data_IF_366344113195
#
_entry.id   IF_366344113195
#
_cell.length_a   1.000
_cell.length_b   1.000
_cell.length_c   1.000
_cell.angle_alpha   90.00
_cell.angle_beta   90.00
_cell.angle_gamma   90.00
#
_symmetry.space_group_name_H-M   'P 1'
#
loop_
_entity.id
_entity.type
_entity.pdbx_description
1 polymer ?
#
# COMPACT_ATOMS: atom_id res chain seq x y z
N UNK A 1 -2.46 21.49 7.70
CA UNK A 1 -1.87 21.52 6.41
C UNK A 1 -0.51 22.89 6.89
N UNK A 2 0.33 22.83 5.88
CA UNK A 2 1.40 23.79 5.35
C UNK A 2 1.12 25.23 4.75
N UNK A 3 1.23 26.58 4.94
CA UNK A 3 1.01 27.70 4.31
C UNK A 3 2.26 27.90 3.41
N UNK A 4 2.13 28.48 2.26
CA UNK A 4 3.53 29.26 1.99
C UNK A 4 4.43 30.32 2.57
N UNK A 5 5.27 29.80 2.98
CA UNK A 5 6.47 30.76 3.65
C UNK A 5 6.55 29.99 4.75
N UNK A 6 5.30 29.17 5.36
CA UNK A 6 5.64 28.60 6.52
C UNK A 6 7.22 27.68 6.88
N UNK A 7 7.59 28.34 8.05
CA UNK A 7 8.89 27.74 8.48
C UNK A 7 9.23 26.33 9.36
N UNK A 8 8.88 25.34 8.33
CA UNK A 8 9.31 24.23 8.53
C UNK A 8 9.83 23.22 9.92
N UNK A 9 11.09 24.15 9.75
CA UNK A 9 12.16 23.34 10.44
C UNK A 9 13.05 24.16 10.43
N UNK A 10 14.12 24.63 11.46
CA UNK A 10 15.25 25.37 11.18
C UNK A 10 16.32 24.22 11.67
N UNK A 11 17.79 24.52 10.89
CA UNK A 11 18.78 23.44 11.00
C UNK A 11 19.88 24.36 11.17
N UNK A 12 21.02 23.86 12.57
CA UNK A 12 22.15 24.59 13.07
C UNK A 12 23.30 23.59 12.85
N UNK A 13 24.24 24.56 12.58
CA UNK A 13 25.51 23.44 12.62
C UNK A 13 26.28 23.86 11.29
N UNK A 14 27.84 23.14 11.37
CA UNK A 14 28.24 23.41 10.28
C UNK A 14 27.99 23.84 8.88
N UNK A 15 28.57 25.07 8.56
CA UNK A 15 28.09 25.73 7.16
C UNK A 15 28.02 24.43 5.57
N UNK A 16 29.49 23.92 5.81
CA UNK A 16 29.54 23.20 4.93
C UNK A 16 28.54 21.65 4.91
N UNK A 17 28.84 21.27 5.71
CA UNK A 17 27.65 19.87 6.50
C UNK A 17 26.09 20.21 6.09
N UNK A 18 25.85 21.38 6.22
CA UNK A 18 24.13 21.49 5.86
C UNK A 18 24.58 22.17 4.53
N UNK A 19 24.87 22.59 3.42
CA UNK A 19 24.70 22.44 2.29
C UNK A 19 25.31 21.01 1.29
N UNK A 20 26.04 20.46 2.25
CA UNK A 20 26.33 19.48 1.37
C UNK A 20 25.10 18.09 1.34
N UNK A 21 24.28 18.30 2.60
CA UNK A 21 23.15 17.35 2.80
C UNK A 21 21.77 18.10 2.13
N UNK A 22 21.67 19.27 2.16
CA UNK A 22 20.59 20.19 1.49
C UNK A 22 19.77 19.33 0.53
N UNK A 23 20.37 19.09 0.03
CA UNK A 23 19.55 18.39 -1.69
C UNK A 23 19.20 17.17 -1.51
N UNK A 24 19.94 16.63 -1.11
CA UNK A 24 19.81 14.98 -0.28
C UNK A 24 18.55 15.28 0.66
N UNK A 25 18.39 15.78 1.76
CA UNK A 25 17.36 16.23 2.57
C UNK A 25 15.80 16.74 1.87
N UNK A 26 15.95 17.36 1.24
CA UNK A 26 15.05 18.28 0.45
C UNK A 26 14.32 17.42 -0.51
N UNK A 27 14.83 16.39 -1.18
CA UNK A 27 14.29 15.76 -2.28
C UNK A 27 13.43 14.60 -1.67
N UNK A 28 13.88 14.13 -0.35
CA UNK A 28 13.48 13.49 0.45
C UNK A 28 11.72 14.39 1.14
N UNK A 29 12.45 14.84 1.50
CA UNK A 29 11.20 15.75 2.55
C UNK A 29 10.15 16.28 1.13
N UNK A 30 10.62 16.77 -0.30
CA UNK A 30 9.67 17.32 -0.82
C UNK A 30 9.06 15.89 -1.94
N UNK A 31 9.94 14.50 -1.63
CA UNK A 31 8.84 13.61 -2.65
C UNK A 31 7.68 12.55 -1.36
N UNK A 32 8.19 12.85 -0.22
CA UNK A 32 7.23 11.89 0.64
C UNK A 32 6.42 13.31 1.19
N UNK A 33 6.65 14.46 1.24
CA UNK A 33 5.38 15.02 1.50
C UNK A 33 4.17 15.26 0.27
N UNK A 34 4.64 15.24 -0.92
CA UNK A 34 3.83 15.12 -2.40
C UNK A 34 3.24 14.02 -1.73
N UNK A 35 3.52 12.85 -1.26
CA UNK A 35 2.58 11.41 -1.24
C UNK A 35 2.13 11.70 -0.41
N UNK A 36 2.31 11.98 1.06
CA UNK A 36 1.35 12.70 1.42
C UNK A 36 0.15 13.59 1.65
N UNK A 37 0.52 14.26 0.68
CA UNK A 37 -0.74 15.61 0.43
C UNK A 37 -1.61 15.10 -0.45
N UNK A 38 -1.12 14.04 -1.58
CA UNK A 38 -2.08 13.36 -2.14
C UNK A 38 -2.97 12.43 -1.84
N UNK A 39 -2.23 11.62 -1.04
CA UNK A 39 -2.87 10.50 -0.18
C UNK A 39 -4.29 11.54 0.76
N UNK A 40 -3.58 12.42 1.59
CA UNK A 40 -4.86 13.14 2.28
C UNK A 40 -5.83 13.98 1.34
N UNK A 41 -5.60 14.35 -0.22
CA UNK A 41 -6.81 14.58 -0.53
C UNK A 41 -7.86 13.64 -1.08
N UNK A 42 -6.91 12.29 -1.34
CA UNK A 42 -7.95 11.24 -1.48
C UNK A 42 -8.81 10.23 -0.09
N UNK A 43 -8.33 10.67 0.65
CA UNK A 43 -8.30 10.19 1.88
C UNK A 43 -9.74 11.09 2.39
N UNK A 44 -9.67 12.46 1.82
CA UNK A 44 -10.91 13.62 2.19
C UNK A 44 -11.87 13.32 1.10
N UNK A 45 -11.85 13.05 -0.27
CA UNK A 45 -12.51 12.65 -0.79
C UNK A 45 -13.20 11.72 -0.55
N UNK A 46 -13.55 10.89 0.17
CA UNK A 46 -13.94 9.64 0.71
C UNK A 46 -14.45 9.59 2.21
N UNK A 47 -14.36 10.92 2.90
CA UNK A 47 -14.73 11.43 4.03
C UNK A 47 -16.18 11.36 4.36
N UNK A 48 -16.67 10.17 5.41
CA UNK A 48 -18.34 10.11 5.55
C UNK A 48 -18.65 8.59 5.27
N UNK A 49 -17.40 7.92 4.63
CA UNK A 49 -17.57 6.49 4.65
C UNK A 49 -16.40 5.66 5.47
N UNK A 50 -17.20 4.41 5.51
CA UNK A 50 -15.94 3.64 6.39
C UNK A 50 -14.61 2.52 5.86
N UNK A 51 -14.57 3.50 4.27
CA UNK A 51 -13.52 3.06 3.42
C UNK A 51 -12.06 4.02 3.87
N UNK A 52 -10.89 2.87 4.05
CA UNK A 52 -10.04 3.19 3.96
C UNK A 52 -8.84 3.23 2.69
N UNK A 53 -8.05 4.32 2.83
CA UNK A 53 -7.50 4.71 1.14
C UNK A 53 -6.35 3.38 1.68
N UNK A 54 -5.80 2.41 0.62
CA UNK A 54 -4.57 1.89 1.08
C UNK A 54 -3.76 1.87 -0.22
N UNK A 55 -2.46 2.18 0.30
CA UNK A 55 -1.68 1.53 -1.15
C UNK A 55 -1.42 0.13 -1.32
N UNK A 56 -0.04 0.22 -3.01
CA UNK A 56 0.46 -1.00 -3.69
C UNK A 56 1.54 -0.94 -3.22
N UNK A 57 1.85 -2.42 -3.80
CA UNK A 57 3.35 -2.21 -4.01
C UNK A 57 4.16 -1.97 -5.22
N UNK A 58 3.65 -0.77 -5.98
CA UNK A 58 3.88 -0.02 -7.24
C UNK A 58 4.76 0.96 -6.67
N UNK A 59 5.86 1.10 -6.40
CA UNK A 59 6.64 1.99 -5.29
C UNK A 59 8.03 2.30 -6.31
N UNK A 60 8.76 3.15 -6.07
CA UNK A 60 10.17 3.41 -6.50
C UNK A 60 10.84 2.44 -5.87
N UNK A 61 11.92 1.65 -6.68
CA UNK A 61 13.03 0.56 -6.36
C UNK A 61 13.68 1.60 -5.32
N UNK A 62 13.67 0.76 -4.22
CA UNK A 62 14.37 1.32 -2.51
C UNK A 62 14.00 2.02 -1.58
N UNK A 63 12.48 2.70 -2.47
CA UNK A 63 12.28 3.82 -1.47
C UNK A 63 11.13 3.08 -0.88
N UNK A 64 10.18 2.01 -0.95
CA UNK A 64 8.94 1.41 -0.55
C UNK A 64 8.47 1.72 1.17
N UNK A 65 9.76 1.63 1.65
CA UNK A 65 9.61 1.98 3.01
C UNK A 65 9.02 3.14 3.61
N UNK A 66 9.87 3.93 2.86
CA UNK A 66 9.52 6.18 3.31
C UNK A 66 8.18 6.29 2.33
N UNK A 67 7.68 5.64 1.32
CA UNK A 67 6.89 5.85 0.48
C UNK A 67 5.32 5.49 1.07
N UNK A 68 5.56 3.58 1.80
CA UNK A 68 4.46 3.65 2.69
C UNK A 68 4.34 4.34 4.11
N UNK A 69 5.92 4.92 4.76
CA UNK A 69 5.40 5.63 5.40
C UNK A 69 4.54 6.77 5.27
N UNK A 70 4.98 7.67 4.40
CA UNK A 70 4.42 8.79 3.41
C UNK A 70 3.12 8.79 3.15
N UNK A 71 1.98 7.51 3.25
CA UNK A 71 1.02 7.10 2.91
C UNK A 71 0.56 7.40 4.07
N UNK A 72 1.05 6.77 5.09
CA UNK A 72 0.39 6.79 6.30
C UNK A 72 0.14 8.40 7.18
N UNK A 73 0.96 9.35 7.09
CA UNK A 73 1.18 10.37 7.44
C UNK A 73 0.30 11.30 6.47
N UNK A 74 -0.20 11.33 5.36
CA UNK A 74 -1.47 11.12 4.78
C UNK A 74 -2.87 10.65 5.18
N UNK A 75 -2.80 9.98 6.52
CA UNK A 75 -4.04 9.75 6.67
C UNK A 75 -4.28 8.40 6.02
N UNK A 76 -3.75 7.73 4.83
CA UNK A 76 -3.78 6.38 4.31
C UNK A 76 -3.38 4.70 5.57
N UNK A 77 -3.83 3.82 4.72
CA UNK A 77 -3.01 2.87 5.52
C UNK A 77 -2.36 1.77 4.54
N UNK A 78 -1.50 1.14 5.07
CA UNK A 78 -0.63 0.05 4.18
C UNK A 78 -1.58 -1.03 3.67
N UNK A 79 -1.69 -1.38 2.82
CA UNK A 79 -1.27 -2.77 2.13
C UNK A 79 -0.22 -3.61 2.41
N UNK A 80 0.25 -5.10 1.82
CA UNK A 80 1.32 -5.78 2.32
C UNK A 80 2.32 -5.29 1.57
N UNK A 81 3.68 -5.22 2.70
CA UNK A 81 5.04 -4.87 2.15
C UNK A 81 5.46 -5.29 0.86
N UNK A 82 5.50 -6.85 1.08
CA UNK A 82 5.93 -7.61 -0.03
C UNK A 82 5.24 -9.04 -0.27
N UNK A 83 5.95 -9.80 -1.11
CA UNK A 83 5.33 -11.17 -1.13
C UNK A 83 5.05 -12.07 -0.13
N UNK A 84 6.13 -11.83 1.08
CA UNK A 84 6.28 -12.36 2.27
C UNK A 84 5.50 -11.92 3.50
N UNK A 85 4.84 -10.72 3.43
CA UNK A 85 3.51 -10.09 4.63
C UNK A 85 2.32 -10.75 4.38
N UNK A 86 1.55 -10.83 3.15
CA UNK A 86 0.18 -11.80 2.66
C UNK A 86 0.25 -12.04 1.74
N UNK A 87 -0.61 -13.54 1.70
CA UNK A 87 -1.07 -13.77 -0.02
C UNK A 87 -2.15 -13.45 -0.39
N UNK A 88 -1.91 -13.23 -1.80
CA UNK A 88 -2.90 -11.98 -2.77
C UNK A 88 -3.08 -13.06 -3.70
N UNK A 89 -3.64 -14.15 -4.27
CA UNK A 89 -4.01 -14.84 -5.56
C UNK A 89 -4.72 -14.02 -6.14
N UNK A 90 -3.89 -14.20 -7.68
CA UNK A 90 -4.43 -13.54 -8.85
C UNK A 90 -4.93 -14.66 -10.12
N UNK A 91 -5.72 -13.40 -10.88
CA UNK A 91 -5.86 -14.30 -12.22
C UNK A 91 -4.85 -15.52 -12.79
N UNK A 92 -3.74 -15.13 -12.41
CA UNK A 92 -2.48 -15.67 -12.96
C UNK A 92 -2.17 -17.37 -11.97
N UNK A 93 -2.68 -16.86 -10.63
CA UNK A 93 -2.24 -18.17 -10.03
C UNK A 93 -3.30 -19.11 -10.54
N UNK A 94 -4.84 -18.36 -9.82
CA UNK A 94 -5.66 -19.50 -10.50
C UNK A 94 -5.94 -19.95 -12.00
N UNK A 95 -5.06 -19.65 -12.89
CA UNK A 95 -4.75 -20.04 -14.42
C UNK A 95 -4.19 -21.28 -13.68
N UNK A 96 -2.90 -20.76 -13.17
CA UNK A 96 -1.52 -22.46 -12.88
C UNK A 96 -2.17 -23.18 -11.54
N UNK A 97 -3.22 -22.98 -11.24
CA UNK A 97 -4.05 -23.74 -9.95
C UNK A 97 -4.73 -24.69 -10.88
N UNK A 98 -5.26 -24.21 -11.83
CA UNK A 98 -6.42 -25.15 -12.88
C UNK A 98 -8.12 -24.30 -11.91
N UNK A 99 -8.08 -23.65 -10.93
CA UNK A 99 -9.26 -22.93 -10.64
C UNK A 99 -9.20 -22.24 -9.23
N UNK A 100 -10.47 -21.10 -8.83
CA UNK A 100 -9.96 -21.00 -7.41
C UNK A 100 -10.37 -21.32 -6.10
N UNK A 101 -10.49 -22.86 -6.19
CA UNK A 101 -10.32 -23.92 -5.10
C UNK A 101 -9.63 -24.54 -5.39
N UNK A 102 -8.46 -25.29 -6.04
CA UNK A 102 -7.17 -25.62 -5.52
C UNK A 102 -6.22 -24.42 -5.59
N UNK A 103 -6.52 -23.05 -6.20
CA UNK A 103 -5.03 -22.24 -5.68
C UNK A 103 -5.46 -22.00 -4.10
N UNK A 104 -7.02 -21.57 -3.48
CA UNK A 104 -6.67 -21.26 -2.50
C UNK A 104 -6.80 -22.36 -1.03
N UNK A 105 -7.04 -23.65 -1.70
CA UNK A 105 -6.63 -24.98 -0.89
C UNK A 105 -5.03 -24.89 -1.01
N UNK A 106 -4.18 -24.91 -2.02
CA UNK A 106 -3.00 -24.72 -2.12
C UNK A 106 -2.13 -23.63 -1.28
N UNK A 107 -3.08 -22.51 -1.02
CA UNK A 107 -2.37 -21.25 -0.53
C UNK A 107 -2.59 -21.91 1.14
N UNK A 108 -3.41 -22.20 1.29
CA UNK A 108 -3.79 -22.23 2.37
C UNK A 108 -3.31 -23.75 3.69
N UNK A 109 -3.09 -24.21 2.56
CA UNK A 109 -1.62 -25.44 3.39
C UNK A 109 -0.57 -25.15 3.54
N UNK A 110 0.25 -24.07 2.74
CA UNK A 110 1.55 -23.23 2.68
C UNK A 110 1.63 -22.38 3.60
N UNK A 111 0.38 -21.59 3.46
CA UNK A 111 0.02 -20.49 4.49
C UNK A 111 1.21 -20.69 5.81
N UNK A 112 1.36 -20.11 7.05
CA UNK A 112 1.60 -19.51 8.17
C UNK A 112 0.43 -19.41 8.62
N UNK A 113 -0.21 -19.76 10.09
CA UNK A 113 -1.11 -19.41 10.52
C UNK A 113 -1.35 -17.88 10.69
N UNK A 114 -0.50 -17.17 10.81
CA UNK A 114 -0.72 -15.49 10.87
C UNK A 114 -0.67 -15.35 9.62
N UNK A 115 -0.95 -15.76 8.33
CA UNK A 115 -0.89 -14.86 6.97
C UNK A 115 -2.15 -15.13 7.11
N UNK A 116 -2.56 -13.90 6.04
CA UNK A 116 -4.30 -13.40 5.31
C UNK A 116 -3.69 -13.62 4.13
N UNK A 117 -5.26 -14.31 3.23
CA UNK A 117 -5.27 -14.83 1.97
C UNK A 117 -6.12 -13.91 1.27
N UNK A 118 -6.16 -12.97 0.53
CA UNK A 118 -6.35 -12.00 -0.36
C UNK A 118 -6.75 -12.79 -1.56
N UNK A 119 -8.05 -12.79 -2.50
CA UNK A 119 -8.44 -13.56 -3.16
C UNK A 119 -8.51 -12.07 -4.35
N UNK A 120 -8.11 -12.11 -5.56
CA UNK A 120 -8.05 -11.12 -6.52
C UNK A 120 -9.37 -11.70 -7.48
N UNK A 121 -10.57 -11.07 -7.98
CA UNK A 121 -12.01 -11.26 -8.43
C UNK A 121 -12.22 -10.31 -9.51
N UNK A 122 -12.47 -10.60 -11.12
CA UNK A 122 -12.44 -9.90 -12.19
C UNK A 122 -14.49 -10.06 -12.31
N UNK A 123 -15.19 -10.76 -11.61
CA UNK A 123 -16.58 -11.17 -12.06
C UNK A 123 -17.59 -11.52 -10.76
N UNK A 124 -18.28 -11.07 -11.09
CA UNK A 124 -19.36 -11.45 -10.24
C UNK A 124 -19.97 -13.05 -9.77
N UNK A 125 -19.48 -13.85 -10.48
CA UNK A 125 -19.48 -15.27 -10.43
C UNK A 125 -18.65 -15.79 -9.84
N UNK A 126 -17.20 -15.15 -10.70
CA UNK A 126 -15.86 -15.81 -9.37
C UNK A 126 -15.95 -15.15 -7.96
N UNK A 127 -16.50 -13.88 -7.82
CA UNK A 127 -17.13 -13.51 -6.28
C UNK A 127 -17.91 -14.33 -5.46
N UNK A 128 -18.96 -14.65 -6.12
CA UNK A 128 -19.94 -15.57 -5.35
C UNK A 128 -19.12 -17.18 -5.40
N UNK A 129 -18.64 -17.66 -6.44
CA UNK A 129 -17.55 -18.55 -5.87
C UNK A 129 -16.69 -18.22 -5.03
N UNK A 130 -16.13 -17.29 -4.86
CA UNK A 130 -14.80 -17.27 -3.82
C UNK A 130 -15.51 -16.75 -2.30
N UNK A 131 -16.67 -16.51 -2.34
CA UNK A 131 -17.55 -16.15 -0.81
C UNK A 131 -17.96 -17.86 -0.13
N UNK A 132 -17.84 -18.71 -0.95
CA UNK A 132 -17.84 -20.25 -0.81
C UNK A 132 -17.01 -20.56 0.20
N UNK A 133 -15.30 -20.28 0.11
CA UNK A 133 -14.81 -20.29 0.65
C UNK A 133 -14.14 -19.53 1.73
N UNK A 134 -15.11 -18.91 2.33
CA UNK A 134 -14.59 -17.89 3.15
C UNK A 134 -12.56 -17.22 3.34
N UNK A 135 -12.42 -16.21 2.55
CA UNK A 135 -11.15 -16.07 2.09
C UNK A 135 -11.11 -14.72 3.30
N UNK A 136 -10.01 -14.14 3.43
CA UNK A 136 -9.48 -13.18 5.00
C UNK A 136 -10.03 -11.76 3.91
N UNK A 137 -9.93 -11.26 2.24
CA UNK A 137 -10.04 -11.01 1.90
C UNK A 137 -10.57 -10.64 0.02
N UNK A 138 -11.43 -10.26 -0.50
CA UNK A 138 -11.65 -9.93 -2.05
C UNK A 138 -11.26 -9.03 -2.75
N UNK A 139 -10.35 -8.50 -3.35
CA UNK A 139 -10.15 -7.37 -4.02
C UNK A 139 -11.43 -7.60 -5.37
N UNK A 140 -11.65 -6.61 -5.45
CA UNK A 140 -12.91 -6.69 -7.05
C UNK A 140 -11.83 -5.83 -7.88
N UNK A 141 -11.63 -6.61 -8.85
CA UNK A 141 -10.73 -6.13 -9.73
C UNK A 141 -11.55 -5.70 -11.42
N UNK A 142 -11.17 -4.76 -12.16
CA UNK A 142 -12.25 -4.15 -13.34
C UNK A 142 -12.51 -4.95 -14.50
#
# INVERSE_FOLDING_TARGET
EVSQGEIIATVSGPARTILTAERTALNFLCHLSGIATATASIVDAVRGHDAKIVCTRKTTPGLRALEKYAVRAGGGSNHRFGLDDAILIKDNHIAIAGGIRPALERARNSAGHLVKIEVEVDTLAQLEEVLGFAPDAVLLDN
#
